data_IF_817230148712
#
_entry.id   IF_817230148712
#
_cell.length_a   1.000
_cell.length_b   1.000
_cell.length_c   1.000
_cell.angle_alpha   90.00
_cell.angle_beta   90.00
_cell.angle_gamma   90.00
#
_symmetry.space_group_name_H-M   'P 1'
#
loop_
_entity.id
_entity.type
_entity.pdbx_description
1 polymer ?
#
# COMPACT_ATOMS: atom_id res chain seq x y z
N UNK A 1 -32.88 37.71 1.42
CA UNK A 1 -31.40 37.16 1.99
C UNK A 1 -30.79 36.05 1.75
N UNK A 2 -29.34 36.38 1.58
CA UNK A 2 -28.78 34.66 1.35
C UNK A 2 -27.70 34.55 2.11
N UNK A 3 -28.41 33.78 3.18
CA UNK A 3 -27.49 32.73 4.20
C UNK A 3 -28.12 31.50 4.90
N UNK A 4 -27.11 30.59 4.44
CA UNK A 4 -27.45 29.04 5.51
C UNK A 4 -26.20 28.46 4.47
N UNK A 5 -25.71 28.67 3.39
CA UNK A 5 -24.96 27.63 2.94
C UNK A 5 -23.41 27.56 3.34
N UNK A 6 -23.55 28.28 4.71
CA UNK A 6 -22.11 27.83 5.31
C UNK A 6 -21.91 27.40 6.53
N UNK A 7 -23.38 26.35 6.76
CA UNK A 7 -23.34 25.60 7.97
C UNK A 7 -23.10 23.96 7.94
N UNK A 8 -23.06 23.47 6.56
CA UNK A 8 -22.44 22.06 6.14
C UNK A 8 -20.91 21.99 5.79
N UNK A 9 -20.22 23.09 4.98
CA UNK A 9 -18.68 23.04 5.34
C UNK A 9 -18.07 22.84 5.64
N UNK A 10 -18.26 22.52 7.54
CA UNK A 10 -16.95 22.02 8.39
C UNK A 10 -17.71 20.53 8.24
N UNK A 11 -18.58 19.53 7.79
CA UNK A 11 -19.11 18.34 7.50
C UNK A 11 -18.73 17.90 6.57
N UNK A 12 -18.61 18.86 4.90
CA UNK A 12 -17.91 18.33 3.49
C UNK A 12 -16.37 18.11 3.97
N UNK A 13 -16.03 19.12 4.89
CA UNK A 13 -14.23 19.01 4.50
C UNK A 13 -13.89 17.71 5.87
N UNK A 14 -14.82 17.56 6.55
CA UNK A 14 -14.62 15.92 7.37
C UNK A 14 -14.78 15.04 6.98
N UNK A 15 -15.99 14.82 5.80
CA UNK A 15 -16.06 13.76 5.05
C UNK A 15 -15.14 13.50 4.31
N UNK A 16 -14.41 14.27 3.78
CA UNK A 16 -13.65 14.18 1.95
C UNK A 16 -12.35 13.71 2.87
N UNK A 17 -11.68 13.87 4.26
CA UNK A 17 -11.07 13.86 5.05
C UNK A 17 -10.55 12.08 5.50
N UNK A 18 -12.08 11.75 5.80
CA UNK A 18 -12.27 10.41 6.27
C UNK A 18 -12.12 9.67 5.00
N UNK A 19 -12.89 10.20 3.74
CA UNK A 19 -13.02 9.08 2.76
C UNK A 19 -11.57 9.21 2.13
N UNK A 20 -10.85 10.24 2.38
CA UNK A 20 -9.28 10.26 1.56
C UNK A 20 -8.06 9.31 2.57
N UNK A 21 -8.29 9.26 3.57
CA UNK A 21 -8.12 8.42 4.79
C UNK A 21 -8.36 7.14 4.90
N UNK A 22 -9.85 6.31 4.33
CA UNK A 22 -10.41 5.33 4.00
C UNK A 22 -9.71 4.65 2.55
N UNK A 23 -9.58 5.22 1.72
CA UNK A 23 -8.95 5.30 0.51
C UNK A 23 -7.52 5.06 0.49
N UNK A 24 -6.54 6.39 1.10
CA UNK A 24 -5.38 5.79 1.60
C UNK A 24 -4.95 4.33 2.59
N UNK A 25 -5.96 3.95 3.37
CA UNK A 25 -5.98 2.84 4.13
C UNK A 25 -6.82 0.97 3.14
N UNK A 26 -7.48 1.68 1.81
CA UNK A 26 -8.14 0.99 0.87
C UNK A 26 -6.50 0.21 0.36
N UNK A 27 -5.45 -1.02 1.21
CA UNK A 27 -5.06 -2.09 0.51
C UNK A 27 -5.57 -2.35 -1.00
N UNK A 28 -4.59 -2.49 -1.63
CA UNK A 28 -4.68 -2.85 -2.44
C UNK A 28 -4.32 -4.26 -2.71
N UNK A 29 -5.07 -4.69 -3.06
CA UNK A 29 -4.35 -6.55 -2.56
C UNK A 29 -2.75 -7.22 -2.97
N UNK A 30 -2.39 -7.48 -2.70
CA UNK A 30 -1.00 -7.88 -2.49
C UNK A 30 -1.35 -8.52 -4.01
N UNK A 31 -1.36 -8.55 -5.30
CA UNK A 31 -0.73 -9.40 -6.77
C UNK A 31 -0.20 -10.26 -6.14
N UNK A 32 -0.57 -11.60 -6.46
CA UNK A 32 -0.05 -12.98 -5.80
C UNK A 32 0.87 -13.16 -7.02
N UNK A 33 2.17 -13.60 -7.29
CA UNK A 33 3.56 -13.43 -8.01
C UNK A 33 3.99 -12.28 -8.46
N UNK A 34 4.19 -11.13 -7.95
CA UNK A 34 5.27 -10.21 -8.20
C UNK A 34 6.41 -10.47 -7.62
N UNK A 35 7.95 -11.56 -7.80
CA UNK A 35 8.55 -11.15 -7.54
C UNK A 35 9.30 -9.69 -7.77
N UNK A 36 8.78 -9.15 -6.44
CA UNK A 36 9.14 -7.64 -5.63
C UNK A 36 10.44 -6.73 -6.75
N UNK A 37 9.70 -6.47 -7.96
CA UNK A 37 10.41 -5.49 -8.91
C UNK A 37 10.69 -4.01 -7.77
N UNK A 38 11.31 -4.05 -6.92
CA UNK A 38 11.99 -2.90 -6.30
C UNK A 38 13.02 -2.72 -7.32
N UNK A 39 12.96 -1.50 -8.45
CA UNK A 39 13.72 -1.54 -9.84
C UNK A 39 15.30 -1.68 -8.39
N UNK A 40 16.66 -2.39 -9.41
CA UNK A 40 17.58 -2.72 -9.04
C UNK A 40 18.27 -1.47 -9.34
N UNK A 41 18.96 -1.12 -8.02
CA UNK A 41 20.46 0.06 -8.24
C UNK A 41 21.08 -0.22 -9.60
N UNK A 42 20.69 -1.39 -9.96
CA UNK A 42 22.05 -1.53 -11.22
C UNK A 42 20.89 -0.87 -12.97
N UNK A 43 19.29 -1.38 -12.67
CA UNK A 43 18.54 -0.33 -13.32
C UNK A 43 18.85 0.91 -13.55
N UNK A 44 18.46 1.60 -12.17
CA UNK A 44 18.36 2.76 -11.85
C UNK A 44 19.43 3.51 -12.32
N UNK A 45 21.25 2.87 -12.01
CA UNK A 45 22.36 3.76 -12.62
C UNK A 45 22.35 3.23 -14.06
N UNK A 46 21.94 2.39 -14.81
CA UNK A 46 22.64 2.35 -16.00
C UNK A 46 21.40 2.18 -16.87
N UNK A 47 20.29 2.42 -16.62
CA UNK A 47 19.10 2.69 -17.61
C UNK A 47 18.26 4.18 -17.48
N UNK A 48 17.90 4.23 -15.88
CA UNK A 48 17.27 5.28 -15.48
C UNK A 48 18.07 6.82 -16.24
N UNK A 49 19.36 6.60 -15.41
CA UNK A 49 20.19 7.27 -15.33
C UNK A 49 21.22 7.56 -16.47
N UNK A 50 21.21 6.38 -17.00
CA UNK A 50 21.63 6.11 -18.53
C UNK A 50 22.85 6.31 -18.32
N UNK A 51 23.86 5.77 -17.77
CA UNK A 51 25.22 5.57 -17.24
C UNK A 51 25.97 4.73 -18.12
N UNK A 52 25.18 3.53 -18.25
CA UNK A 52 25.69 2.45 -19.34
C UNK A 52 24.33 1.56 -19.66
N UNK A 53 23.66 2.16 -20.19
CA UNK A 53 22.39 1.41 -20.36
C UNK A 53 22.55 0.37 -21.64
N UNK A 54 22.21 -0.71 -21.50
CA UNK A 54 22.35 -1.87 -22.09
C UNK A 54 21.13 -2.58 -22.43
N UNK A 55 19.72 -2.34 -22.05
CA UNK A 55 18.57 -2.88 -22.64
C UNK A 55 17.94 -3.07 -23.59
N UNK A 56 18.75 -1.92 -24.48
CA UNK A 56 18.63 -1.60 -25.94
C UNK A 56 19.98 -1.02 -26.50
N UNK A 57 20.54 -2.37 -26.10
CA UNK A 57 22.13 -2.20 -27.05
C UNK A 57 21.94 -3.27 -28.25
N UNK A 58 21.14 -3.18 -28.75
CA UNK A 58 20.76 -4.08 -29.94
C UNK A 58 21.29 -5.35 -30.63
N UNK A 59 22.37 -6.08 -28.91
CA UNK A 59 22.58 -7.19 -28.93
C UNK A 59 21.43 -8.03 -28.93
N UNK A 60 20.36 -8.29 -28.03
CA UNK A 60 19.47 -9.17 -28.05
C UNK A 60 19.43 -10.00 -26.57
N UNK A 61 21.21 -10.21 -25.80
CA UNK A 61 21.51 -10.64 -24.99
C UNK A 61 20.69 -10.10 -23.62
N UNK A 62 20.69 -8.71 -23.48
CA UNK A 62 20.01 -7.96 -22.62
C UNK A 62 18.62 -7.71 -22.52
N UNK A 63 17.96 -7.82 -23.96
CA UNK A 63 17.13 -7.87 -24.05
C UNK A 63 16.04 -8.93 -22.98
N UNK A 64 16.68 -10.13 -23.15
CA UNK A 64 16.00 -11.37 -22.71
C UNK A 64 15.33 -10.97 -21.08
N UNK A 65 16.15 -10.83 -20.68
CA UNK A 65 15.62 -10.57 -19.16
C UNK A 65 15.71 -9.07 -18.49
N UNK A 66 16.08 -7.95 -19.46
CA UNK A 66 15.43 -6.27 -19.18
C UNK A 66 14.09 -5.88 -18.41
N UNK A 67 13.10 -6.86 -18.38
CA UNK A 67 11.81 -6.60 -18.34
C UNK A 67 12.11 -7.15 -16.53
N UNK A 68 12.62 -8.43 -16.17
CA UNK A 68 12.64 -8.69 -14.74
C UNK A 68 13.68 -7.45 -13.68
N UNK A 69 14.21 -7.00 -14.52
CA UNK A 69 15.31 -6.59 -13.60
C UNK A 69 16.36 -7.54 -13.05
N UNK A 70 16.66 -8.24 -13.89
CA UNK A 70 17.82 -9.44 -13.21
C UNK A 70 19.16 -9.34 -13.63
N UNK A 71 19.53 -7.94 -13.65
CA UNK A 71 20.92 -7.81 -13.86
C UNK A 71 22.33 -8.63 -12.79
N UNK A 72 21.65 -8.64 -11.86
CA UNK A 72 22.39 -8.94 -10.57
C UNK A 72 22.44 -10.48 -10.60
N UNK A 73 21.18 -11.16 -10.87
CA UNK A 73 21.10 -12.77 -11.64
C UNK A 73 22.38 -13.29 -12.48
N UNK A 74 22.58 -12.80 -13.36
CA UNK A 74 24.00 -12.77 -14.26
C UNK A 74 25.24 -12.08 -13.77
N UNK A 75 25.43 -10.73 -13.80
CA UNK A 75 26.60 -10.45 -13.22
C UNK A 75 27.09 -10.58 -11.92
N UNK A 76 26.47 -10.98 -10.45
CA UNK A 76 26.18 -11.12 -9.17
C UNK A 76 25.72 -9.28 -8.94
N UNK A 77 26.64 -9.48 -7.70
CA UNK A 77 27.21 -7.91 -6.83
C UNK A 77 25.21 -7.78 -6.35
N UNK A 78 25.76 -6.07 -5.85
CA UNK A 78 24.53 -6.07 -4.41
C UNK A 78 23.61 -5.08 -5.18
N UNK A 79 22.30 -5.60 -6.00
CA UNK A 79 21.36 -4.90 -6.40
C UNK A 79 20.42 -3.79 -5.42
N UNK A 80 20.84 -3.83 -4.28
CA UNK A 80 19.91 -3.22 -3.25
C UNK A 80 20.95 -2.17 -3.10
N UNK A 81 22.31 -1.40 -3.13
CA UNK A 81 23.13 -0.57 -2.62
C UNK A 81 23.05 0.20 -4.05
N UNK A 82 23.13 1.52 -3.43
CA UNK A 82 23.22 2.67 -4.49
C UNK A 82 24.46 3.20 -4.17
N UNK A 83 25.52 2.64 -3.96
CA UNK A 83 26.93 3.35 -3.90
C UNK A 83 27.79 2.47 -4.81
N UNK A 84 28.58 2.74 -5.87
CA UNK A 84 28.69 1.95 -6.93
C UNK A 84 29.92 1.33 -7.08
N UNK A 85 30.62 0.87 -5.77
CA UNK A 85 31.53 0.69 -5.48
C UNK A 85 31.05 -0.69 -4.68
N UNK A 86 29.86 -0.71 -3.56
CA UNK A 86 29.00 -1.51 -2.98
C UNK A 86 28.52 -2.55 -3.89
N UNK A 87 27.77 -2.01 -5.05
CA UNK A 87 27.03 -2.47 -6.01
C UNK A 87 27.74 -3.36 -6.97
N UNK A 88 28.88 -3.16 -7.09
CA UNK A 88 30.07 -4.02 -7.94
C UNK A 88 30.33 -4.87 -7.41
N UNK A 89 30.51 -4.79 -5.67
CA UNK A 89 31.21 -5.86 -5.18
C UNK A 89 30.65 -7.08 -5.06
N UNK A 90 32.04 -8.41 -5.56
CA UNK A 90 31.54 -9.46 -5.96
C UNK A 90 30.92 -9.80 -7.15
N UNK A 91 30.69 -8.55 -8.34
CA UNK A 91 30.62 -8.81 -9.71
C UNK A 91 31.36 -10.10 -10.42
N UNK A 92 30.80 -10.77 -10.91
CA UNK A 92 31.39 -11.81 -12.30
C UNK A 92 31.01 -11.42 -13.53
N UNK A 93 31.65 -11.94 -14.39
CA UNK A 93 31.50 -12.21 -15.48
C UNK A 93 30.06 -13.01 -15.61
N UNK A 94 29.17 -12.41 -17.18
CA UNK A 94 27.89 -13.74 -16.74
C UNK A 94 27.52 -15.06 -16.78
N UNK A 95 28.92 -15.62 -18.11
CA UNK A 95 29.04 -17.02 -18.45
C UNK A 95 30.07 -17.47 -17.95
N UNK A 96 30.17 -16.86 -16.51
CA UNK A 96 31.77 -17.63 -15.64
C UNK A 96 30.99 -19.02 -14.64
N UNK A 97 29.79 -18.55 -14.59
CA UNK A 97 29.26 -19.63 -13.57
C UNK A 97 27.70 -19.60 -13.90
N UNK A 98 27.24 -20.38 -15.11
CA UNK A 98 26.11 -20.51 -15.80
C UNK A 98 24.93 -21.21 -14.68
N UNK A 99 25.36 -22.27 -13.97
CA UNK A 99 24.63 -22.66 -12.77
C UNK A 99 24.16 -21.57 -12.34
N UNK A 100 25.28 -20.90 -11.43
CA UNK A 100 24.41 -20.03 -10.35
C UNK A 100 23.75 -19.02 -11.03
N UNK A 101 23.92 -19.01 -12.32
CA UNK A 101 23.18 -17.96 -12.93
C UNK A 101 21.85 -17.90 -13.67
N UNK A 102 21.67 -19.68 -14.02
CA UNK A 102 20.24 -19.75 -15.23
C UNK A 102 19.70 -20.56 -14.22
N UNK A 103 20.36 -21.60 -13.18
CA UNK A 103 19.43 -22.53 -12.56
C UNK A 103 18.44 -22.69 -12.12
N UNK A 104 18.07 -21.53 -11.76
CA UNK A 104 16.72 -21.43 -10.98
C UNK A 104 15.74 -21.31 -11.38
N UNK A 105 16.31 -20.66 -13.07
CA UNK A 105 14.78 -20.52 -14.03
C UNK A 105 14.61 -22.44 -15.19
N UNK A 106 16.05 -22.17 -15.73
CA UNK A 106 16.67 -22.81 -16.57
C UNK A 106 17.55 -24.51 -15.96
N UNK A 107 16.46 -25.19 -15.42
CA UNK A 107 17.12 -26.54 -14.93
C UNK A 107 17.22 -27.09 -15.68
N UNK A 108 16.29 -27.69 -16.97
CA UNK A 108 16.31 -28.47 -17.78
C UNK A 108 16.84 -28.63 -18.88
N UNK A 109 16.85 -27.10 -19.24
CA UNK A 109 17.69 -26.36 -20.76
C UNK A 109 18.66 -25.26 -20.66
N UNK A 110 19.32 -25.19 -19.29
CA UNK A 110 20.45 -24.62 -18.93
C UNK A 110 21.31 -24.29 -20.13
N UNK A 111 22.20 -25.51 -20.55
CA UNK A 111 23.33 -25.62 -21.72
C UNK A 111 22.86 -24.63 -22.06
N UNK A 112 21.79 -24.96 -23.32
CA UNK A 112 21.17 -24.96 -24.67
C UNK A 112 20.46 -23.46 -24.38
N UNK A 113 20.57 -22.94 -23.57
CA UNK A 113 19.88 -21.43 -22.97
C UNK A 113 21.47 -20.90 -23.32
N UNK A 114 22.39 -21.34 -22.45
CA UNK A 114 23.41 -20.36 -21.99
C UNK A 114 24.85 -20.25 -23.31
N UNK A 115 24.48 -21.43 -24.32
CA UNK A 115 25.09 -21.28 -25.37
C UNK A 115 24.59 -20.44 -26.46
N UNK A 116 23.55 -20.27 -26.62
CA UNK A 116 22.93 -19.21 -27.40
C UNK A 116 23.77 -17.51 -27.10
N UNK A 117 23.76 -17.95 -25.81
CA UNK A 117 24.53 -16.07 -25.55
C UNK A 117 26.03 -16.11 -25.49
N UNK A 118 26.45 -17.34 -25.34
CA UNK A 118 28.60 -17.78 -25.28
C UNK A 118 28.14 -17.10 -27.25
N UNK A 119 27.53 -17.67 -27.93
CA UNK A 119 27.41 -17.38 -29.06
C UNK A 119 27.40 -16.18 -29.51
N UNK A 120 26.65 -15.07 -28.92
CA UNK A 120 26.48 -13.75 -29.29
C UNK A 120 27.21 -12.99 -28.61
N UNK A 121 28.41 -13.51 -27.66
CA UNK A 121 29.54 -12.82 -26.94
C UNK A 121 30.63 -12.79 -27.53
N UNK A 122 30.89 -14.34 -28.41
CA UNK A 122 32.38 -14.92 -28.76
C UNK A 122 32.71 -15.17 -27.74
N UNK A 123 32.02 -15.53 -26.27
CA UNK A 123 32.39 -16.07 -24.94
C UNK A 123 32.54 -17.53 -24.90
N UNK A 124 33.00 -18.26 -24.14
CA UNK A 124 33.16 -19.44 -23.78
C UNK A 124 32.26 -19.91 -22.20
N UNK A 125 31.52 -20.48 -22.62
CA UNK A 125 30.97 -21.31 -21.21
C UNK A 125 31.55 -21.75 -19.95
N UNK A 126 31.93 -20.98 -18.56
CA UNK A 126 32.42 -21.14 -17.77
C UNK A 126 32.01 -22.51 -16.95
N UNK A 127 32.55 -23.47 -16.95
CA UNK A 127 31.97 -24.61 -16.03
C UNK A 127 32.25 -24.50 -14.95
N UNK A 128 31.09 -23.38 -14.40
CA UNK A 128 30.67 -23.77 -12.73
C UNK A 128 29.84 -25.27 -12.14
N UNK A 129 31.05 -25.10 -11.81
CA UNK A 129 30.95 -26.61 -11.26
C UNK A 129 29.35 -27.76 -11.42
N UNK A 130 29.53 -28.26 -12.87
CA UNK A 130 28.50 -29.72 -13.22
C UNK A 130 28.80 -30.73 -12.56
N UNK A 131 28.44 -30.85 -11.05
CA UNK A 131 28.35 -32.35 -10.60
C UNK A 131 27.46 -32.97 -11.58
N UNK A 132 27.28 -33.80 -12.86
CA UNK A 132 26.55 -34.47 -13.61
C UNK A 132 25.54 -35.52 -12.16
N UNK A 133 24.53 -35.05 -12.54
CA UNK A 133 23.05 -35.99 -12.23
C UNK A 133 22.99 -36.95 -13.05
N UNK A 134 23.51 -38.02 -12.70
CA UNK A 134 23.46 -39.75 -13.40
C UNK A 134 22.13 -40.14 -13.17
N UNK A 135 21.34 -39.43 -13.89
CA UNK A 135 20.08 -40.10 -14.61
C UNK A 135 19.86 -41.21 -15.25
N UNK A 136 20.16 -42.17 -14.55
CA UNK A 136 20.17 -43.51 -14.74
C UNK A 136 18.87 -44.11 -15.37
N UNK A 137 18.68 -44.15 -16.73
CA UNK A 137 17.29 -44.90 -17.05
C UNK A 137 17.53 -45.58 -18.35
N UNK A 138 17.83 -46.93 -17.98
CA UNK A 138 18.74 -48.24 -19.44
C UNK A 138 18.08 -47.92 -20.54
N UNK A 139 19.40 -48.00 -21.41
CA UNK A 139 19.01 -48.39 -23.15
C UNK A 139 19.48 -49.92 -23.40
N UNK A 140 18.86 -50.84 -23.93
CA UNK A 140 19.75 -51.98 -24.59
C UNK A 140 19.82 -51.84 -25.91
N UNK A 141 21.23 -52.62 -25.98
CA UNK A 141 21.80 -52.89 -27.67
C UNK A 141 21.14 -52.67 -28.83
N UNK A 142 21.66 -52.22 -29.98
CA UNK A 142 22.91 -53.14 -30.72
C UNK A 142 23.60 -52.90 -31.52
N UNK A 143 24.62 -53.41 -31.94
CA UNK A 143 25.64 -53.30 -33.39
C UNK A 143 26.77 -52.57 -33.07
N UNK A 144 28.02 -52.40 -32.79
CA UNK A 144 29.20 -53.16 -33.65
C UNK A 144 29.90 -52.95 -34.81
N UNK A 145 30.73 -53.04 -35.31
CA UNK A 145 32.19 -52.16 -34.66
C UNK A 145 32.48 -51.35 -36.23
N UNK A 146 33.95 -50.53 -35.77
CA UNK A 146 34.47 -50.26 -36.43
C UNK A 146 35.86 -49.40 -35.65
N UNK A 147 36.96 -49.98 -36.37
CA UNK A 147 38.51 -48.68 -36.02
C UNK A 147 38.87 -48.10 -34.68
N UNK A 148 40.41 -48.25 -34.61
CA UNK A 148 41.50 -48.60 -33.35
C UNK A 148 42.31 -47.46 -33.88
N UNK A 149 42.49 -46.78 -32.71
CA UNK A 149 43.75 -45.61 -32.57
C UNK A 149 44.01 -45.09 -31.28
N UNK A 150 45.15 -45.12 -30.70
CA UNK A 150 45.70 -45.82 -29.17
C UNK A 150 45.56 -44.89 -27.56
N UNK A 151 45.58 -45.77 -26.98
CA UNK A 151 45.63 -45.51 -25.60
C UNK A 151 46.70 -44.53 -25.12
N UNK A 152 46.23 -42.92 -24.45
CA UNK A 152 47.00 -42.60 -23.93
C UNK A 152 46.63 -42.66 -22.31
N UNK A 153 47.91 -43.07 -21.54
CA UNK A 153 48.01 -43.56 -20.23
C UNK A 153 47.28 -42.21 -19.15
N UNK A 154 46.56 -42.80 -18.16
CA UNK A 154 45.87 -42.23 -16.59
C UNK A 154 46.93 -41.70 -16.13
N UNK A 155 47.28 -40.20 -16.31
CA UNK A 155 48.17 -39.85 -15.34
C UNK A 155 47.46 -39.51 -14.07
N UNK A 156 47.84 -40.36 -13.10
CA UNK A 156 46.97 -40.11 -11.45
C UNK A 156 48.15 -38.94 -10.78
N UNK A 157 46.71 -38.11 -10.44
CA UNK A 157 47.15 -36.75 -9.88
C UNK A 157 46.93 -37.23 -8.03
N UNK A 158 47.69 -36.78 -7.46
CA UNK A 158 47.64 -37.54 -6.06
C UNK A 158 46.46 -36.20 -5.41
N UNK A 159 45.33 -36.93 -4.34
CA UNK A 159 44.38 -36.32 -3.31
C UNK A 159 45.10 -36.27 -2.28
N UNK A 160 45.53 -35.06 -1.85
CA UNK A 160 45.78 -34.48 -1.04
C UNK A 160 44.41 -33.16 -0.12
N UNK A 161 43.85 -34.16 0.63
CA UNK A 161 43.15 -33.62 2.07
C UNK A 161 43.32 -32.75 2.90
N UNK A 162 42.95 -31.89 2.52
CA UNK A 162 43.02 -31.10 3.17
C UNK A 162 41.94 -30.90 4.33
N UNK A 163 42.36 -30.45 5.58
CA UNK A 163 40.99 -31.24 6.89
C UNK A 163 40.53 -29.66 6.59
N UNK A 164 39.24 -29.88 6.44
CA UNK A 164 38.11 -28.87 7.34
C UNK A 164 38.49 -28.22 8.33
N UNK A 165 38.81 -26.62 8.54
CA UNK A 165 38.33 -26.02 9.25
C UNK A 165 37.11 -26.17 10.11
N UNK A 166 36.54 -26.39 10.81
CA UNK A 166 35.63 -26.13 12.06
C UNK A 166 35.24 -24.13 11.65
N UNK A 167 34.57 -24.12 10.81
CA UNK A 167 33.78 -22.51 10.86
C UNK A 167 33.30 -22.60 12.27
N UNK A 168 33.65 -21.89 13.01
CA UNK A 168 33.52 -21.37 14.38
C UNK A 168 32.22 -20.57 13.61
N UNK A 169 30.95 -20.98 14.39
CA UNK A 169 29.33 -20.63 14.30
C UNK A 169 29.50 -18.76 14.41
N UNK A 170 29.65 -17.78 13.89
CA UNK A 170 29.56 -16.48 13.84
C UNK A 170 28.53 -16.16 13.96
N UNK A 171 27.44 -15.97 15.37
CA UNK A 171 26.12 -15.72 15.85
C UNK A 171 25.69 -14.36 14.72
N UNK A 172 25.68 -14.44 13.87
CA UNK A 172 24.90 -13.48 13.22
C UNK A 172 23.69 -12.27 13.88
N UNK A 173 24.06 -11.28 13.76
CA UNK A 173 23.39 -10.48 15.03
C UNK A 173 21.68 -10.23 14.13
N UNK A 174 20.65 -10.51 14.02
CA UNK A 174 19.92 -10.71 13.22
C UNK A 174 19.06 -8.64 13.52
N UNK A 175 19.63 -8.26 14.67
CA UNK A 175 19.27 -7.04 14.63
C UNK A 175 20.15 -6.05 14.15
N UNK A 176 21.26 -6.29 13.14
CA UNK A 176 22.01 -5.40 12.88
C UNK A 176 20.74 -4.52 11.54
N UNK A 177 20.63 -3.27 11.14
CA UNK A 177 20.01 -2.62 10.30
C UNK A 177 20.48 -3.18 8.33
N UNK A 178 21.75 -3.60 8.94
CA UNK A 178 22.40 -3.97 7.56
C UNK A 178 22.38 -5.38 7.20
N UNK A 179 21.61 -6.50 8.21
CA UNK A 179 21.54 -7.61 7.67
C UNK A 179 19.84 -8.15 7.12
N UNK A 180 19.85 -8.55 6.25
CA UNK A 180 18.42 -8.91 5.58
C UNK A 180 18.37 -10.31 6.24
N UNK A 181 17.19 -10.16 7.06
CA UNK A 181 16.20 -11.16 7.46
C UNK A 181 15.68 -12.06 6.59
N UNK A 182 16.06 -13.15 5.97
CA UNK A 182 15.53 -13.64 4.71
C UNK A 182 14.17 -14.11 5.39
N UNK A 183 14.19 -14.71 6.53
CA UNK A 183 13.53 -15.86 7.35
C UNK A 183 11.96 -15.10 7.71
N UNK A 184 12.24 -13.74 8.22
CA UNK A 184 11.39 -12.69 8.33
C UNK A 184 10.47 -12.33 6.96
N UNK A 185 11.71 -12.16 6.18
CA UNK A 185 11.05 -12.04 5.04
C UNK A 185 10.01 -12.80 4.14
N UNK A 186 10.86 -14.15 4.47
CA UNK A 186 9.86 -15.00 4.19
C UNK A 186 8.08 -15.40 4.69
N UNK A 187 8.04 -15.24 5.62
CA UNK A 187 7.43 -15.16 6.51
C UNK A 187 6.14 -14.16 6.28
N UNK A 188 6.85 -12.64 5.89
CA UNK A 188 6.04 -11.48 5.80
C UNK A 188 5.49 -11.58 4.34
N UNK A 189 6.33 -12.42 3.30
CA UNK A 189 5.92 -12.55 2.03
C UNK A 189 5.04 -13.59 1.80
N UNK A 190 5.38 -14.77 1.62
CA UNK A 190 4.92 -16.09 1.50
C UNK A 190 3.97 -16.93 2.72
N UNK A 191 4.27 -16.24 3.29
CA UNK A 191 3.23 -16.87 4.73
C UNK A 191 2.22 -15.84 5.30
N UNK A 192 2.58 -14.63 4.74
CA UNK A 192 1.63 -13.42 5.77
C UNK A 192 1.52 -13.02 6.81
N UNK A 193 2.53 -13.57 7.58
CA UNK A 193 2.57 -13.81 8.75
C UNK A 193 3.64 -12.20 8.98
N UNK A 194 2.66 -11.20 9.18
CA UNK A 194 3.36 -9.78 9.39
C UNK A 194 3.27 -9.46 10.92
N UNK A 195 4.61 -8.73 11.59
CA UNK A 195 4.59 -8.74 12.49
C UNK A 195 3.89 -7.25 12.56
N UNK A 196 3.17 -7.96 14.53
CA UNK A 196 1.88 -6.24 14.21
C UNK A 196 2.57 -5.23 14.52
N UNK A 197 2.56 -4.26 13.52
CA UNK A 197 3.15 -2.87 13.75
C UNK A 197 2.77 -2.21 15.40
N UNK A 198 4.07 -2.17 16.63
CA UNK A 198 2.88 -1.86 17.77
C UNK A 198 2.79 -0.41 17.67
N UNK A 199 3.25 0.28 16.43
CA UNK A 199 2.56 1.61 16.53
C UNK A 199 1.08 1.57 15.80
N UNK A 200 0.74 0.43 15.21
CA UNK A 200 -0.53 0.37 14.50
C UNK A 200 -1.94 0.13 15.86
N UNK A 201 -1.55 -0.75 16.66
CA UNK A 201 -1.82 -0.88 17.79
C UNK A 201 -1.92 -0.24 18.77
N UNK A 202 -1.22 0.57 19.08
CA UNK A 202 -1.64 2.21 19.94
C UNK A 202 -2.56 2.61 19.22
N UNK A 203 -2.42 3.10 17.58
CA UNK A 203 -3.23 3.84 16.84
C UNK A 203 -4.80 3.72 16.86
N UNK A 204 -5.27 2.37 16.68
CA UNK A 204 -6.35 1.90 16.94
C UNK A 204 -7.16 1.71 18.07
N UNK A 205 -6.38 1.55 19.35
CA UNK A 205 -6.58 1.73 20.69
C UNK A 205 -7.08 3.15 20.77
N UNK A 206 -6.27 4.14 19.84
CA UNK A 206 -6.42 5.70 20.08
C UNK A 206 -7.88 6.07 19.69
N UNK A 207 -8.46 5.60 18.20
CA UNK A 207 -9.19 5.49 17.36
C UNK A 207 -10.54 5.15 18.28
N UNK A 208 -10.52 3.97 18.96
CA UNK A 208 -11.59 3.42 19.71
C UNK A 208 -11.85 4.45 20.88
N UNK A 209 -10.75 5.13 21.83
CA UNK A 209 -10.94 5.81 22.61
C UNK A 209 -11.41 6.99 22.16
N UNK A 210 -11.21 8.04 21.13
CA UNK A 210 -11.92 9.31 20.38
C UNK A 210 -13.49 8.97 20.07
N UNK A 211 -13.58 7.74 19.72
CA UNK A 211 -14.76 6.95 19.12
C UNK A 211 -15.76 6.65 19.76
N UNK A 212 -15.31 6.21 21.23
CA UNK A 212 -16.10 5.76 22.52
C UNK A 212 -16.26 7.01 23.39
N UNK A 213 -15.31 7.84 23.87
CA UNK A 213 -15.72 8.94 24.13
C UNK A 213 -16.21 10.12 23.80
N UNK A 214 -15.78 10.47 22.44
CA UNK A 214 -16.43 11.66 21.97
C UNK A 214 -17.76 11.42 21.30
N UNK A 215 -17.82 9.89 20.41
CA UNK A 215 -18.86 9.62 20.21
C UNK A 215 -20.17 9.70 21.72
N UNK A 216 -20.11 8.56 22.27
CA UNK A 216 -20.66 8.85 23.46
C UNK A 216 -20.88 9.81 24.35
N UNK A 217 -20.04 10.83 24.17
CA UNK A 217 -20.68 12.26 24.72
C UNK A 217 -21.39 12.67 24.19
N UNK A 218 -21.10 12.71 22.54
CA UNK A 218 -22.28 13.43 21.66
C UNK A 218 -23.98 12.77 21.86
N UNK A 219 -23.32 11.27 22.12
CA UNK A 219 -24.89 10.96 22.35
C UNK A 219 -25.67 11.08 23.64
N UNK A 220 -24.75 11.02 24.70
CA UNK A 220 -25.20 11.47 26.47
C UNK A 220 -25.53 12.70 25.98
N UNK A 221 -24.87 13.58 25.70
CA UNK A 221 -25.14 15.17 26.00
C UNK A 221 -26.63 15.65 24.80
N UNK A 222 -26.58 15.24 23.89
CA UNK A 222 -27.60 15.52 22.78
C UNK A 222 -28.59 15.30 22.42
N UNK A 223 -28.55 13.35 22.93
CA UNK A 223 -30.18 12.03 22.94
C UNK A 223 -29.38 11.94 21.15
N UNK A 224 -29.54 10.99 21.15
CA UNK A 224 -29.84 9.89 20.00
C UNK A 224 -30.71 11.10 19.13
N UNK A 225 -29.93 11.77 18.05
CA UNK A 225 -30.87 12.18 16.79
C UNK A 225 -31.66 11.28 15.85
N UNK A 226 -32.61 10.56 16.19
CA UNK A 226 -33.46 10.16 15.34
C UNK A 226 -34.15 11.44 14.40
N UNK A 227 -33.22 11.00 13.11
CA UNK A 227 -33.87 11.89 11.88
C UNK A 227 -35.00 11.07 11.37
N UNK A 228 -35.66 11.30 11.92
CA UNK A 228 -37.01 10.75 11.36
C UNK A 228 -37.19 10.85 9.77
N UNK A 229 -36.90 9.49 9.41
CA UNK A 229 -37.02 8.90 8.17
C UNK A 229 -38.29 9.64 7.41
N UNK A 230 -37.99 10.54 6.91
CA UNK A 230 -39.25 11.22 5.91
C UNK A 230 -40.00 12.21 7.16
N UNK A 231 -39.66 13.34 7.64
CA UNK A 231 -40.36 14.28 7.77
C UNK A 231 -41.49 14.64 6.48
N UNK A 232 -42.32 14.43 6.07
CA UNK A 232 -43.25 15.20 5.23
C UNK A 232 -43.97 16.51 6.26
N UNK A 233 -43.22 17.24 5.16
CA UNK A 233 -43.52 18.43 5.78
C UNK A 233 -45.59 18.38 5.76
N UNK A 234 -46.00 18.89 6.59
CA UNK A 234 -47.69 19.02 6.55
C UNK A 234 -48.02 19.47 5.32
N UNK A 235 -48.73 19.40 4.60
CA UNK A 235 -49.20 20.10 3.86
C UNK A 235 -49.43 21.36 3.87
N UNK A 236 -48.34 22.44 3.07
CA UNK A 236 -48.50 23.78 3.86
C UNK A 236 -49.89 24.76 3.38
N UNK A 237 -50.93 23.60 2.41
CA UNK A 237 -52.17 24.39 1.84
C UNK A 237 -52.72 24.09 3.62
N UNK A 238 -52.85 23.67 4.35
CA UNK A 238 -54.02 23.32 5.39
C UNK A 238 -53.71 24.84 6.76
N UNK A 239 -52.32 25.47 6.37
CA UNK A 239 -52.60 26.41 7.31
C UNK A 239 -52.74 27.69 6.59
N UNK A 240 -53.35 29.30 7.82
CA UNK A 240 -53.54 30.33 7.21
C UNK A 240 -52.38 31.22 6.81
N UNK A 241 -52.32 31.97 5.91
CA UNK A 241 -51.53 32.52 5.15
C UNK A 241 -50.02 33.25 6.04
N UNK A 242 -50.94 33.85 6.87
CA UNK A 242 -50.88 34.72 8.08
C UNK A 242 -49.68 33.41 8.84
N UNK A 243 -49.98 32.67 9.47
CA UNK A 243 -49.35 31.31 9.69
C UNK A 243 -48.09 31.19 9.29
N UNK A 244 -48.09 31.02 7.95
CA UNK A 244 -46.86 30.73 6.78
C UNK A 244 -45.83 31.98 6.50
N UNK A 245 -46.56 33.08 7.45
CA UNK A 245 -45.91 34.64 7.35
C UNK A 245 -45.02 34.57 8.63
N UNK A 246 -45.58 33.49 9.56
CA UNK A 246 -44.37 33.85 10.75
C UNK A 246 -43.24 33.22 11.41
N UNK A 247 -43.22 31.73 9.85
CA UNK A 247 -42.19 30.63 9.67
C UNK A 247 -40.93 31.37 10.07
N UNK A 248 -40.87 32.39 9.10
CA UNK A 248 -39.30 32.90 8.94
C UNK A 248 -39.40 33.53 10.50
N UNK A 249 -39.65 34.33 10.91
CA UNK A 249 -39.23 34.81 12.56
C UNK A 249 -39.53 33.83 13.54
N UNK A 250 -40.25 32.75 13.19
CA UNK A 250 -39.90 31.39 14.79
C UNK A 250 -38.67 30.91 13.98
N UNK A 251 -38.30 30.67 12.99
CA UNK A 251 -36.94 30.32 12.83
C UNK A 251 -35.83 31.28 13.73
N UNK A 252 -35.89 32.35 13.37
CA UNK A 252 -34.91 33.41 14.29
C UNK A 252 -35.01 33.28 15.63
N UNK A 253 -35.91 32.44 15.94
CA UNK A 253 -35.63 32.07 17.68
C UNK A 253 -34.64 30.93 18.24
N UNK A 254 -34.00 31.23 18.98
CA UNK A 254 -33.12 29.57 19.69
C UNK A 254 -34.14 28.84 20.09
N UNK A 255 -33.27 27.58 20.83
CA UNK A 255 -34.13 26.14 21.07
C UNK A 255 -35.02 27.25 22.54
N UNK A 256 -34.99 28.01 23.52
CA UNK A 256 -35.59 28.27 24.43
C UNK A 256 -36.86 29.36 24.33
N UNK A 257 -36.37 30.20 23.18
CA UNK A 257 -37.52 31.12 22.32
C UNK A 257 -38.62 30.02 21.49
N UNK A 258 -38.49 29.46 21.05
CA UNK A 258 -39.39 28.15 20.32
C UNK A 258 -39.94 27.51 21.49
N UNK A 259 -39.43 26.82 22.66
CA UNK A 259 -40.35 26.10 23.68
C UNK A 259 -41.08 27.03 24.55
N UNK A 260 -40.41 28.66 24.52
CA UNK A 260 -41.36 29.46 25.36
C UNK A 260 -42.74 29.54 24.60
N UNK A 261 -42.39 30.05 23.39
CA UNK A 261 -43.38 30.16 22.25
C UNK A 261 -44.39 28.96 22.26
N UNK A 262 -43.88 27.89 22.31
CA UNK A 262 -44.68 26.58 22.21
C UNK A 262 -46.12 26.64 23.32
N UNK A 263 -45.13 26.72 24.77
CA UNK A 263 -45.76 26.64 25.96
C UNK A 263 -47.16 27.75 26.25
N UNK A 264 -46.19 28.72 25.68
CA UNK A 264 -47.31 29.65 25.72
C UNK A 264 -48.73 29.67 24.37
N UNK A 265 -48.81 28.75 23.46
CA UNK A 265 -49.56 28.66 22.42
C UNK A 265 -50.54 27.55 22.98
N UNK A 266 -49.88 26.64 23.99
CA UNK A 266 -50.32 25.68 24.37
C UNK A 266 -52.16 25.83 25.46
N UNK A 267 -51.49 27.64 25.86
CA UNK A 267 -52.45 27.87 26.97
C UNK A 267 -53.27 29.57 26.18
N UNK A 268 -53.90 29.13 25.20
CA UNK A 268 -54.88 29.75 24.82
C UNK A 268 -55.09 31.68 25.44
N UNK A 269 -55.38 31.00 26.71
CA UNK A 269 -55.76 32.16 27.51
C UNK A 269 -54.36 33.61 27.94
N UNK A 270 -53.79 32.84 28.24
CA UNK A 270 -52.31 33.44 28.47
C UNK A 270 -51.92 34.03 27.29
N UNK A 271 -51.58 33.38 26.10
CA UNK A 271 -51.45 34.04 25.43
C UNK A 271 -51.99 35.45 24.82
N UNK A 272 -53.78 35.21 24.84
CA UNK A 272 -54.35 36.37 24.60
C UNK A 272 -54.32 37.53 25.71
N UNK A 273 -54.20 36.93 26.75
CA UNK A 273 -53.44 38.03 27.26
C UNK A 273 -52.59 38.49 27.42
N UNK A 274 -51.28 38.42 26.65
CA UNK A 274 -50.26 38.87 26.96
C UNK A 274 -50.16 39.56 25.45
N UNK A 275 -50.72 38.70 24.73
CA UNK A 275 -51.05 40.31 23.40
C UNK A 275 -52.07 40.95 23.43
N UNK A 276 -53.00 41.05 23.64
CA UNK A 276 -53.58 42.46 24.51
C UNK A 276 -52.90 42.98 25.08
N UNK A 277 -52.11 43.17 26.01
CA UNK A 277 -51.39 44.00 26.56
C UNK A 277 -50.17 44.71 25.64
N UNK A 278 -49.29 43.97 24.85
CA UNK A 278 -48.56 44.27 23.58
C UNK A 278 -49.19 45.31 22.83
N UNK A 279 -50.41 45.02 22.44
CA UNK A 279 -51.69 46.15 21.56
C UNK A 279 -51.65 47.40 22.27
N UNK A 280 -51.75 47.14 23.81
CA UNK A 280 -52.18 48.00 24.43
C UNK A 280 -51.27 48.90 24.33
N UNK A 281 -49.81 48.37 25.01
CA UNK A 281 -48.95 49.36 24.93
C UNK A 281 -48.64 50.42 23.50
N UNK A 282 -48.59 49.31 22.70
CA UNK A 282 -48.72 50.01 21.13
C UNK A 282 -49.56 50.98 21.20
N UNK A 283 -50.23 51.08 21.47
CA UNK A 283 -51.43 52.32 21.26
C UNK A 283 -51.14 53.42 22.27
N UNK A 284 -50.68 53.17 23.51
CA UNK A 284 -50.60 54.21 24.62
C UNK A 284 -48.73 55.00 24.15
N UNK A 285 -47.90 53.94 23.29
CA UNK A 285 -46.90 54.56 23.28
C UNK A 285 -46.94 55.33 21.74
N UNK A 286 -47.79 55.31 20.73
CA UNK A 286 -47.72 55.85 19.80
C UNK A 286 -48.65 57.39 19.90
N UNK A 287 -49.34 57.59 21.23
CA UNK A 287 -49.79 59.07 21.79
C UNK A 287 -49.20 60.22 21.78
N UNK A 288 -48.01 60.06 22.08
CA UNK A 288 -46.25 60.83 22.39
C UNK A 288 -46.04 61.43 21.47
N UNK A 289 -46.05 60.85 19.74
CA UNK A 289 -45.25 61.21 18.76
C UNK A 289 -45.71 62.14 17.89
N UNK A 290 -46.42 62.91 18.36
CA UNK A 290 -47.58 64.26 17.05
C UNK A 290 -47.79 65.41 17.31
N UNK A 291 -46.85 65.64 18.69
CA UNK A 291 -46.72 67.33 18.59
C UNK A 291 -45.39 67.62 18.54
N UNK A 292 -44.50 68.00 17.68
CA UNK A 292 -43.25 68.13 17.67
C UNK A 292 -43.03 68.96 15.94
#
# INVERSE_FOLDING_TARGET
MRKSKTRYVPFIVIGLLISSSLFAFWRTPAGNAQCGSQASSCKNCHEVQGKMPVNKDGTGWHESHAFGDFCYICHAGNSQSMDENEAHTGMVDPLSDVQASCQQCHATDLMDRAQVYANTLGAEIGAGSAVPVVISAEQPSDSEPAEEAPVAAPVSAPTASAPSAALVASSIDLTDPNVVDYVQRYDEIVLGHRPVNKGNIILIILIGFVALGGGGFVVYNEGWLTVPDEMSLPDTESYPSEVIALLPEIEKLDKKGREALKQLLENPNDANELFDIIVRQRKVGGSYEKDD
#
